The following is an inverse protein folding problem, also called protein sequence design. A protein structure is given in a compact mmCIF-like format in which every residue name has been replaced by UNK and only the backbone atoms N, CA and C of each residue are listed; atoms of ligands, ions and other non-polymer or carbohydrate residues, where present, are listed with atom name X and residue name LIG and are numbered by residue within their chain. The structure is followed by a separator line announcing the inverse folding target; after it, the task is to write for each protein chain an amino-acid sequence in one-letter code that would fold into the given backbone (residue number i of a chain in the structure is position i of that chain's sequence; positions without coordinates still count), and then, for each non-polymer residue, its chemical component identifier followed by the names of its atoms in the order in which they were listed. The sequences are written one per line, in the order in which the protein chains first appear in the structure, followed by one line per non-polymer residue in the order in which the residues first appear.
data_IF_571876983799
#
_entry.id   IF_571876983799
#
_cell.length_a   1.000
_cell.length_b   1.000
_cell.length_c   1.000
_cell.angle_alpha   90.00
_cell.angle_beta   90.00
_cell.angle_gamma   90.00
#
_symmetry.space_group_name_H-M   'P 1'
#
loop_
_entity.id
_entity.type
_entity.pdbx_description
1 polymer ?
#
# COMPACT_ATOMS: atom_id res chain seq x y z
N UNK A 1 -23.63 -9.07 -22.36
CA UNK A 1 -23.49 -10.25 -20.87
C UNK A 1 -22.52 -10.69 -20.73
N UNK A 2 -21.71 -11.12 -21.63
CA UNK A 2 -20.60 -11.87 -21.31
C UNK A 2 -19.13 -10.99 -21.07
N UNK A 3 -19.03 -9.76 -21.76
CA UNK A 3 -17.83 -8.61 -21.47
C UNK A 3 -18.54 -8.30 -20.03
N UNK A 4 -19.87 -8.03 -19.71
CA UNK A 4 -20.00 -7.21 -18.78
C UNK A 4 -19.32 -7.84 -17.45
N UNK A 5 -19.85 -9.23 -17.65
CA UNK A 5 -19.22 -10.62 -16.09
C UNK A 5 -18.12 -10.26 -16.35
N UNK A 6 -17.11 -10.63 -17.18
CA UNK A 6 -15.88 -10.27 -17.40
C UNK A 6 -15.10 -8.68 -16.41
N UNK A 7 -15.59 -7.73 -16.65
CA UNK A 7 -15.33 -6.28 -16.68
C UNK A 7 -15.48 -6.37 -15.38
N UNK A 8 -16.98 -6.84 -14.26
CA UNK A 8 -17.05 -6.79 -12.74
C UNK A 8 -16.32 -7.83 -12.07
N UNK A 9 -15.85 -9.12 -12.98
CA UNK A 9 -14.59 -9.83 -12.17
C UNK A 9 -13.09 -9.54 -12.06
N UNK A 10 -13.33 -8.25 -13.13
CA UNK A 10 -11.88 -7.96 -13.28
C UNK A 10 -11.99 -6.41 -11.79
N UNK A 11 -12.83 -5.66 -12.27
CA UNK A 11 -13.07 -4.88 -11.25
C UNK A 11 -13.08 -5.09 -9.56
N UNK A 12 -13.39 -6.10 -9.51
CA UNK A 12 -13.87 -7.00 -8.20
C UNK A 12 -12.77 -7.39 -7.33
N UNK A 13 -11.48 -7.77 -8.16
CA UNK A 13 -10.28 -7.79 -7.93
C UNK A 13 -9.16 -6.84 -8.04
N UNK A 14 -9.46 -5.51 -9.04
CA UNK A 14 -8.20 -4.69 -8.98
C UNK A 14 -8.58 -3.84 -8.06
N UNK A 15 -10.11 -3.46 -7.80
CA UNK A 15 -9.99 -2.15 -6.47
C UNK A 15 -9.92 -2.48 -5.46
N UNK A 16 -9.59 -3.74 -4.70
CA UNK A 16 -9.22 -3.90 -3.24
C UNK A 16 -7.67 -3.71 -3.26
N UNK A 17 -7.03 -4.17 -4.40
CA UNK A 17 -5.52 -4.67 -4.54
C UNK A 17 -4.99 -2.46 -5.03
N UNK A 18 -6.38 -1.66 -5.88
CA UNK A 18 -5.94 -0.65 -5.83
C UNK A 18 -5.56 -0.20 -4.26
N UNK A 19 -6.84 -0.28 -3.43
CA UNK A 19 -7.27 0.76 -2.28
C UNK A 19 -5.79 -0.04 -1.17
N UNK A 20 -5.24 -1.17 -1.63
CA UNK A 20 -4.01 -1.65 -0.65
C UNK A 20 -2.56 -0.69 -1.06
N UNK A 21 -2.95 -1.08 -2.11
CA UNK A 21 -1.89 -0.17 -2.69
C UNK A 21 -1.53 1.35 -2.59
N UNK A 22 -3.05 2.56 -2.51
CA UNK A 22 -2.59 3.16 -1.98
C UNK A 22 -2.67 3.54 -0.40
N UNK A 23 -3.07 2.76 0.29
CA UNK A 23 -2.88 2.56 1.85
C UNK A 23 -1.42 2.77 1.81
N UNK A 24 -0.39 1.39 1.61
CA UNK A 24 0.88 1.83 1.05
C UNK A 24 1.54 3.14 1.13
N UNK A 25 1.12 4.24 0.17
CA UNK A 25 1.71 5.27 -0.29
C UNK A 25 1.59 6.45 0.25
N UNK A 26 0.53 6.36 0.71
CA UNK A 26 -0.34 7.52 1.89
C UNK A 26 0.45 7.24 3.04
N UNK A 27 0.97 5.70 3.46
CA UNK A 27 1.50 5.81 4.87
C UNK A 27 3.20 5.70 4.46
N UNK A 28 3.46 5.24 3.96
CA UNK A 28 5.02 5.77 3.24
C UNK A 28 5.50 7.10 3.35
N UNK A 29 4.57 7.96 2.60
CA UNK A 29 4.99 9.47 2.41
C UNK A 29 4.45 9.99 3.18
N UNK A 30 3.89 10.03 4.44
CA UNK A 30 3.25 10.85 4.78
C UNK A 30 4.16 11.14 6.33
N UNK A 31 4.83 12.33 6.26
CA UNK A 31 5.91 12.73 7.24
C UNK A 31 5.60 12.67 8.83
N UNK A 32 3.96 12.77 8.98
CA UNK A 32 3.66 13.24 9.91
C UNK A 32 3.05 12.35 11.06
N UNK A 33 3.27 10.57 9.68
CA UNK A 33 3.13 9.08 10.49
C UNK A 33 5.04 9.25 11.49
N UNK A 34 5.65 9.54 10.89
CA UNK A 34 7.55 9.34 11.17
C UNK A 34 7.65 10.07 12.51
N UNK A 35 7.20 11.60 12.39
CA UNK A 35 7.40 12.40 13.82
C UNK A 35 6.36 11.85 14.82
N UNK A 36 4.97 11.44 14.58
CA UNK A 36 4.57 10.40 15.65
C UNK A 36 5.01 9.28 16.27
N UNK A 37 5.64 8.40 15.30
CA UNK A 37 6.47 7.61 15.57
C UNK A 37 7.42 7.31 16.55
N UNK A 38 8.53 8.76 15.84
CA UNK A 38 9.65 9.29 16.75
C UNK A 38 9.24 9.92 18.42
N UNK A 39 8.24 10.64 17.92
CA UNK A 39 7.95 10.99 19.66
C UNK A 39 7.29 9.52 20.43
N UNK A 40 6.94 8.43 20.25
CA UNK A 40 6.71 7.60 20.61
C UNK A 40 7.55 6.71 20.81
N UNK A 41 8.31 6.23 20.16
CA UNK A 41 9.79 5.41 20.36
C UNK A 41 11.70 6.11 20.45
N UNK A 42 11.02 7.48 20.23
CA UNK A 42 12.50 8.17 20.53
C UNK A 42 14.00 8.08 20.48
N UNK A 43 13.41 7.13 19.01
CA UNK A 43 15.44 7.10 18.82
C UNK A 43 16.24 8.03 18.74
N UNK A 44 17.23 7.62 19.44
CA UNK A 44 18.72 8.42 19.89
C UNK A 44 19.56 9.00 18.38
N UNK A 45 18.66 9.66 17.71
CA UNK A 45 19.35 10.21 16.13
C UNK A 45 19.37 11.39 16.23
N UNK A 46 20.10 12.17 16.22
CA UNK A 46 20.08 14.04 16.46
C UNK A 46 19.76 13.98 14.34
N UNK A 47 18.76 14.94 14.81
CA UNK A 47 17.98 15.57 13.18
C UNK A 47 17.78 14.54 12.24
N UNK A 48 16.45 13.45 13.25
CA UNK A 48 16.02 12.40 12.94
C UNK A 48 14.58 12.59 11.88
N UNK A 49 14.54 13.92 11.90
CA UNK A 49 13.38 14.18 11.16
C UNK A 49 13.59 14.54 9.75
N UNK A 50 15.10 15.28 9.69
CA UNK A 50 15.47 15.73 8.48
C UNK A 50 15.71 14.41 7.50
N UNK A 51 16.77 13.36 8.43
CA UNK A 51 17.00 12.17 7.88
C UNK A 51 16.03 11.36 7.25
N UNK A 52 14.50 11.42 7.99
CA UNK A 52 14.09 10.55 7.62
C UNK A 52 13.39 11.58 6.19
N UNK A 53 12.84 12.77 5.75
CA UNK A 53 12.70 13.62 5.04
C UNK A 53 13.23 13.41 3.51
N UNK A 54 14.67 13.06 4.20
CA UNK A 54 15.49 13.09 3.08
C UNK A 54 15.10 11.87 2.44
N UNK A 55 15.04 10.59 3.48
CA UNK A 55 15.00 9.34 3.03
C UNK A 55 13.61 9.33 2.10
N UNK A 56 12.57 9.89 2.45
CA UNK A 56 11.28 9.81 1.89
C UNK A 56 11.46 10.41 0.42
N UNK A 57 12.03 11.71 0.67
CA UNK A 57 12.63 12.08 -1.28
C UNK A 57 12.95 11.37 -2.30
N UNK A 58 14.69 10.41 -1.41
CA UNK A 58 15.17 9.16 -2.18
C UNK A 58 14.30 8.54 -2.61
N UNK A 59 13.36 8.18 -1.85
CA UNK A 59 12.50 6.93 -2.40
C UNK A 59 11.26 7.03 -3.14
N UNK A 60 10.90 8.65 -3.61
CA UNK A 60 10.27 9.03 -4.65
C UNK A 60 11.33 8.93 -5.95
N UNK A 61 10.39 9.38 -7.10
CA UNK A 61 11.14 9.35 -8.28
C UNK A 61 11.98 10.70 -8.98
N UNK A 62 12.09 11.35 -7.66
CA UNK A 62 12.85 13.13 -7.97
C UNK A 62 13.92 12.54 -7.29
N UNK A 63 14.30 12.04 -5.97
CA UNK A 63 15.44 11.80 -5.33
C UNK A 63 16.77 11.14 -6.23
N UNK A 64 18.05 11.35 -5.85
CA UNK A 64 19.25 10.59 -6.19
C UNK A 64 19.89 10.25 -4.95
N UNK A 65 20.81 9.27 -5.39
CA UNK A 65 21.81 8.57 -3.95
C UNK A 65 22.14 9.76 -2.70
N UNK A 66 22.64 10.92 -3.27
CA UNK A 66 22.92 11.92 -2.59
C UNK A 66 21.82 12.22 -0.80
N UNK A 67 21.11 11.93 -1.12
CA UNK A 67 19.84 12.09 -0.12
C UNK A 67 19.94 10.88 0.58
N UNK A 68 20.93 10.03 1.02
CA UNK A 68 20.78 8.99 1.52
C UNK A 68 22.40 8.64 2.10
N UNK A 69 23.26 9.79 2.04
CA UNK A 69 24.60 9.89 2.10
C UNK A 69 25.09 9.82 3.76
N UNK A 70 24.02 10.09 4.56
CA UNK A 70 23.78 10.34 5.93
C UNK A 70 24.17 8.37 6.65
N UNK A 71 24.18 7.61 5.94
CA UNK A 71 23.88 5.90 6.34
C UNK A 71 25.17 5.27 5.53
N UNK A 72 25.57 4.52 5.88
CA UNK A 72 26.78 3.63 5.65
C UNK A 72 26.75 2.84 4.08
N UNK A 73 27.43 2.49 3.24
CA UNK A 73 27.62 1.82 2.09
C UNK A 73 26.27 0.66 2.16
N UNK A 74 26.67 -0.45 3.14
CA UNK A 74 25.90 -1.55 3.03
C UNK A 74 24.64 -1.30 3.29
N UNK A 75 23.99 0.14 4.39
CA UNK A 75 23.14 0.66 4.04
C UNK A 75 22.03 1.03 3.12
N UNK A 76 23.11 2.00 2.39
CA UNK A 76 22.45 2.47 0.92
C UNK A 76 22.47 1.37 0.35
N UNK A 77 23.14 0.30 -0.14
CA UNK A 77 22.73 -0.52 -0.81
C UNK A 77 21.52 -1.39 -0.39
N UNK A 78 21.15 -1.28 0.52
CA UNK A 78 19.47 -2.22 0.96
C UNK A 78 18.22 -0.97 0.37
N UNK A 79 19.01 0.34 0.95
CA UNK A 79 18.08 1.31 0.63
C UNK A 79 18.02 1.53 -1.02
N UNK A 80 18.69 1.12 -1.86
CA UNK A 80 18.66 1.40 -3.23
C UNK A 80 17.90 0.27 -3.55
N UNK A 81 17.58 -0.87 -2.81
CA UNK A 81 17.21 -2.35 -3.23
C UNK A 81 15.32 -2.06 -2.89
N UNK A 82 15.31 -1.21 -1.37
CA UNK A 82 13.70 -0.43 -1.11
C UNK A 82 13.26 0.18 -2.41
N UNK A 83 14.04 1.38 -2.53
CA UNK A 83 13.64 2.28 -3.44
C UNK A 83 13.25 1.26 -4.79
N UNK A 84 14.04 0.24 -5.25
CA UNK A 84 13.28 -0.49 -6.52
C UNK A 84 11.99 -1.27 -6.60
N UNK A 85 11.79 -1.81 -4.94
CA UNK A 85 10.74 -2.47 -4.83
C UNK A 85 9.62 -1.46 -4.72
N UNK A 86 9.85 -0.36 -3.65
CA UNK A 86 8.96 1.06 -3.73
C UNK A 86 8.63 1.16 -5.33
N UNK A 87 9.48 1.52 -6.56
CA UNK A 87 8.90 1.96 -7.79
C UNK A 87 8.34 1.01 -8.77
N UNK A 88 8.19 -0.90 -8.23
CA UNK A 88 7.83 -1.02 -8.62
C UNK A 88 6.26 -1.26 -8.25
N UNK A 89 6.27 -1.29 -7.36
CA UNK A 89 4.97 -0.86 -6.21
C UNK A 89 3.96 0.12 -7.36
N UNK A 90 4.60 1.19 -7.26
CA UNK A 90 4.24 2.82 -7.92
C UNK A 90 3.40 2.02 -9.04
N UNK A 91 4.62 1.56 -9.78
CA UNK A 91 4.37 0.98 -11.62
C UNK A 91 3.54 -0.07 -11.48
N UNK A 92 3.06 -0.72 -10.69
CA UNK A 92 1.51 -2.31 -10.43
C UNK A 92 0.29 -0.92 -10.23
N UNK A 93 0.36 0.19 -9.18
CA UNK A 93 -0.40 1.39 -8.66
C UNK A 93 -1.09 1.67 -9.77
N UNK A 94 -0.46 2.37 -10.82
CA UNK A 94 -0.50 3.21 -11.87
C UNK A 94 -1.42 1.88 -13.17
N UNK A 95 -0.82 0.89 -13.40
CA UNK A 95 -1.12 -0.07 -14.25
C UNK A 95 -2.58 -0.29 -13.69
N UNK A 96 -2.67 -1.08 -12.41
CA UNK A 96 -4.12 -1.61 -12.07
C UNK A 96 -4.81 -0.30 -12.17
N UNK A 97 -5.03 0.96 -12.08
CA UNK A 97 -5.97 2.18 -12.21
C UNK A 97 -5.73 2.44 -13.19
N UNK A 98 -5.43 2.31 -14.48
CA UNK A 98 -5.74 2.27 -16.31
C UNK A 98 -6.70 0.89 -15.87
N UNK A 99 -6.42 -0.42 -15.56
CA UNK A 99 -7.30 -1.52 -16.04
C UNK A 99 -8.43 -0.74 -15.18
N UNK A 100 -8.78 -0.51 -14.09
CA UNK A 100 -9.89 0.20 -13.40
C UNK A 100 -10.51 1.24 -14.10
N UNK A 101 -9.68 2.14 -14.53
CA UNK A 101 -10.52 3.25 -15.63
C UNK A 101 -11.20 2.79 -16.83
N UNK A 102 -10.45 2.08 -17.48
CA UNK A 102 -10.97 1.34 -18.91
C UNK A 102 -11.89 0.04 -18.37
N UNK A 103 -11.93 -0.11 -17.82
CA UNK A 103 -12.97 -1.26 -17.27
C UNK A 103 -13.77 -0.11 -16.29
N UNK A 104 -14.11 0.38 -16.00
CA UNK A 104 -15.36 1.73 -15.89
C UNK A 104 -15.93 2.25 -17.02
N UNK A 105 -14.63 2.70 -18.10
CA UNK A 105 -15.26 2.87 -19.45
C UNK A 105 -16.12 1.89 -20.21
N UNK A 106 -15.47 0.96 -20.25
CA UNK A 106 -16.33 -0.57 -21.17
C UNK A 106 -17.10 -0.61 -20.69
N UNK A 107 -17.72 -0.82 -18.82
CA UNK A 107 -18.99 -0.63 -18.93
C UNK A 107 -20.05 0.26 -18.77
N UNK A 108 -19.33 1.78 -19.31
CA UNK A 108 -20.05 2.56 -19.14
C UNK A 108 -21.05 2.66 -21.23
N UNK A 109 -20.30 2.04 -22.24
CA UNK A 109 -21.08 1.63 -23.18
C UNK A 109 -22.53 1.44 -22.93
N UNK A 110 -22.27 0.17 -22.08
CA UNK A 110 -24.00 -0.21 -21.53
C UNK A 110 -24.45 0.99 -20.88
N UNK A 111 -25.14 1.66 -20.88
CA UNK A 111 -25.75 2.56 -19.92
C UNK A 111 -26.56 2.30 -19.14
N UNK A 112 -27.48 1.25 -19.74
CA UNK A 112 -28.44 0.81 -19.32
C UNK A 112 -28.55 -0.13 -18.04
N UNK A 113 -27.27 -0.84 -17.93
CA UNK A 113 -27.14 -1.44 -17.08
C UNK A 113 -25.60 -1.06 -16.01
N UNK A 114 -25.29 0.15 -16.57
CA UNK A 114 -23.65 0.68 -15.90
C UNK A 114 -24.19 1.02 -14.48
N UNK A 115 -25.09 1.54 -13.84
CA UNK A 115 -25.12 1.67 -12.30
C UNK A 115 -25.23 0.10 -11.43
N UNK A 116 -25.98 -0.36 -12.43
CA UNK A 116 -26.00 -1.67 -11.43
C UNK A 116 -24.72 -2.70 -11.32
N UNK A 117 -24.13 -2.65 -12.79
CA UNK A 117 -22.87 -3.27 -13.10
C UNK A 117 -21.92 -2.82 -12.08
N UNK A 118 -21.77 -1.71 -12.14
CA UNK A 118 -20.69 -0.78 -11.10
C UNK A 118 -20.96 -1.03 -9.76
N UNK A 119 -22.17 -1.12 -8.87
CA UNK A 119 -22.71 -1.17 -7.61
C UNK A 119 -22.24 -2.84 -7.36
N UNK A 120 -22.75 -3.69 -7.94
CA UNK A 120 -22.19 -5.11 -8.16
C UNK A 120 -20.77 -4.64 -7.98
N UNK A 121 -20.05 -4.34 -8.83
CA UNK A 121 -18.30 -4.43 -8.99
C UNK A 121 -18.05 -3.72 -7.38
N UNK A 122 -18.09 -3.08 -6.72
CA UNK A 122 -18.09 -1.95 -5.79
C UNK A 122 -18.49 -3.00 -4.52
N UNK A 123 -19.43 -3.69 -4.36
CA UNK A 123 -19.96 -4.38 -3.08
C UNK A 123 -18.92 -5.57 -3.02
N UNK A 124 -18.88 -6.56 -4.45
CA UNK A 124 -18.40 -7.49 -4.03
C UNK A 124 -16.63 -7.41 -3.96
N UNK A 125 -15.76 -6.14 -4.47
CA UNK A 125 -14.71 -5.99 -4.35
C UNK A 125 -14.91 -5.54 -2.77
N UNK A 126 -15.60 -4.85 -2.02
CA UNK A 126 -15.47 -4.76 -0.50
C UNK A 126 -15.39 -6.05 -0.02
N UNK A 127 -16.16 -7.31 -0.49
CA UNK A 127 -16.17 -8.45 0.49
C UNK A 127 -14.89 -9.39 -0.26
N UNK A 128 -14.30 -9.06 -1.44
CA UNK A 128 -12.94 -9.77 -1.80
C UNK A 128 -11.86 -9.18 -0.95
N UNK A 129 -11.85 -7.54 -1.01
CA UNK A 129 -10.93 -7.36 0.03
C UNK A 129 -10.97 -6.97 1.40
N UNK A 130 -12.07 -7.35 1.75
CA UNK A 130 -12.53 -7.68 3.34
C UNK A 130 -11.60 -9.70 3.29
N UNK A 131 -11.66 -10.00 2.58
CA UNK A 131 -10.62 -11.17 2.42
C UNK A 131 -9.89 -11.22 2.68
N UNK A 132 -9.09 -10.50 1.50
CA UNK A 132 -7.84 -10.15 1.48
C UNK A 132 -6.81 -9.43 2.79
N UNK A 133 -8.19 -8.37 3.47
CA UNK A 133 -7.51 -8.30 5.01
C UNK A 133 -7.15 -8.93 6.00
N UNK A 134 -8.62 -9.55 5.98
CA UNK A 134 -8.19 -11.11 6.94
C UNK A 134 -6.82 -11.83 6.88
N UNK A 135 -6.43 -12.07 5.95
CA UNK A 135 -5.26 -12.98 5.36
C UNK A 135 -3.87 -12.20 5.87
N UNK A 136 -3.90 -10.86 5.57
CA UNK A 136 -2.86 -9.83 5.58
C UNK A 136 -2.99 -9.55 7.51
N UNK A 137 -3.95 -9.83 7.83
CA UNK A 137 -3.95 -9.40 9.25
C UNK A 137 -3.36 -10.67 9.88
N UNK A 138 -3.78 -11.92 9.63
CA UNK A 138 -2.91 -13.04 10.22
C UNK A 138 -1.60 -12.82 9.83
N UNK A 139 -0.71 -12.51 8.61
CA UNK A 139 0.40 -11.98 8.30
C UNK A 139 1.05 -11.43 9.80
N UNK A 140 -0.27 -10.05 10.15
CA UNK A 140 0.30 -9.41 11.24
C UNK A 140 0.88 -10.40 12.56
N UNK A 141 -0.10 -11.16 12.58
CA UNK A 141 0.00 -11.59 13.94
C UNK A 141 1.49 -12.56 14.49
N UNK A 142 1.89 -13.01 13.43
CA UNK A 142 3.29 -13.42 13.39
C UNK A 142 4.46 -12.39 12.36
N UNK A 143 4.65 -11.06 12.74
CA UNK A 143 4.72 -10.04 11.86
C UNK A 143 6.35 -10.19 11.79
N UNK A 144 7.31 -10.85 12.91
CA UNK A 144 8.74 -11.01 12.38
C UNK A 144 8.89 -12.12 11.54
N UNK A 145 8.41 -13.37 11.66
CA UNK A 145 8.32 -14.23 10.17
C UNK A 145 8.05 -13.71 8.80
N UNK A 146 6.59 -12.89 8.73
CA UNK A 146 6.03 -12.22 7.91
C UNK A 146 7.35 -11.35 7.26
N UNK A 147 7.91 -10.81 7.98
CA UNK A 147 8.43 -9.35 7.40
C UNK A 147 10.09 -10.14 7.46
N UNK A 148 10.56 -11.22 7.55
CA UNK A 148 11.56 -11.85 7.25
C UNK A 148 11.58 -12.24 5.84
N UNK A 149 10.09 -13.22 5.69
CA UNK A 149 9.68 -13.76 4.33
C UNK A 149 9.27 -12.78 3.41
N UNK A 150 9.11 -11.44 3.48
CA UNK A 150 9.06 -10.58 2.98
C UNK A 150 10.48 -10.29 2.11
N UNK A 151 11.66 -10.12 3.39
CA UNK A 151 12.98 -9.60 3.24
C UNK A 151 13.82 -10.72 2.03
N UNK A 152 13.10 -11.85 2.02
CA UNK A 152 14.02 -12.93 1.50
C UNK A 152 13.27 -13.54 0.25
N UNK A 153 12.20 -12.45 -0.15
CA UNK A 153 11.46 -12.45 -1.88
C UNK A 153 12.09 -11.42 -2.38
N UNK A 154 11.95 -10.35 -1.58
CA UNK A 154 12.22 -9.03 -2.43
C UNK A 154 13.50 -8.20 -2.70
N UNK A 155 14.52 -8.76 -1.60
CA UNK A 155 15.54 -8.27 -1.15
C UNK A 155 16.50 -9.45 -1.61
N UNK A 156 18.10 -8.79 -2.10
CA UNK A 156 19.18 -9.39 -2.35
C UNK A 156 20.52 -9.26 -1.18
N UNK A 157 20.41 -7.74 -0.69
CA UNK A 157 20.96 -7.38 0.22
C UNK A 157 20.93 -7.91 1.98
N UNK A 158 22.02 -7.57 2.56
CA UNK A 158 21.97 -7.53 4.05
C UNK A 158 20.82 -6.28 4.66
N UNK A 159 19.70 -6.65 4.90
CA UNK A 159 18.60 -6.24 5.77
C UNK A 159 19.19 -6.24 7.27
N UNK A 160 19.11 -7.07 7.83
CA UNK A 160 19.69 -6.73 9.09
C UNK A 160 20.96 -6.06 9.28
N UNK A 161 21.12 -5.03 10.28
CA UNK A 161 22.18 -4.36 10.81
C UNK A 161 22.56 -4.52 12.17
N UNK A 162 23.33 -4.44 12.58
CA UNK A 162 23.95 -4.68 13.48
C UNK A 162 22.81 -3.05 14.60
N UNK A 163 22.88 -2.99 15.80
CA UNK A 163 21.93 -2.12 16.74
C UNK A 163 22.35 -1.13 16.65
N UNK A 164 24.23 -0.05 16.38
CA UNK A 164 25.00 1.27 15.69
C UNK A 164 24.66 1.87 14.45
N UNK A 165 24.17 0.83 13.66
CA UNK A 165 23.53 1.65 12.85
C UNK A 165 22.38 2.41 12.29
N UNK A 166 22.75 3.50 11.56
CA UNK A 166 21.72 4.00 11.58
C UNK A 166 20.35 3.99 11.17
N UNK A 167 19.95 2.69 10.35
CA UNK A 167 18.76 2.58 9.84
C UNK A 167 17.71 1.66 10.89
N UNK A 168 18.48 0.94 11.47
CA UNK A 168 17.84 0.24 12.60
C UNK A 168 17.92 0.91 13.60
N UNK A 169 18.53 2.25 13.90
CA UNK A 169 18.25 2.96 15.51
C UNK A 169 17.33 4.20 15.02
N UNK A 170 17.01 4.41 14.02
CA UNK A 170 15.77 5.27 13.15
C UNK A 170 14.53 4.15 13.28
N UNK A 171 14.28 3.42 12.66
CA UNK A 171 13.35 2.12 12.29
C UNK A 171 13.74 0.84 12.71
N UNK A 172 12.83 0.79 13.99
CA UNK A 172 13.04 -0.44 14.80
C UNK A 172 11.93 -1.49 14.77
N UNK A 173 12.47 -2.64 14.86
CA UNK A 173 11.00 -3.31 14.19
C UNK A 173 9.67 -3.13 14.30
N UNK A 174 9.61 -2.35 15.35
CA UNK A 174 8.16 -1.54 16.32
C UNK A 174 7.60 -0.91 15.10
N UNK A 175 8.55 0.03 14.43
CA UNK A 175 7.82 1.38 13.69
C UNK A 175 7.01 0.76 12.48
N UNK A 176 8.13 -0.54 11.96
CA UNK A 176 7.51 -1.35 10.82
C UNK A 176 6.22 -2.02 10.83
N UNK A 177 6.37 -2.79 12.20
CA UNK A 177 4.70 -3.13 12.55
C UNK A 177 3.39 -1.97 12.82
N UNK A 178 4.40 -0.63 12.92
CA UNK A 178 3.45 0.20 13.03
C UNK A 178 2.64 0.73 12.00
N UNK A 179 3.78 0.80 10.81
CA UNK A 179 3.45 1.03 9.43
C UNK A 179 2.37 0.25 8.98
N UNK A 180 2.76 -1.31 8.88
CA UNK A 180 2.26 -2.10 8.68
C UNK A 180 0.48 -2.10 9.13
N UNK A 181 0.75 -1.83 10.42
CA UNK A 181 -0.99 -1.78 11.12
C UNK A 181 -2.13 -1.20 10.49
N UNK A 182 -1.51 0.27 10.16
CA UNK A 182 -1.34 1.62 9.64
C UNK A 182 -2.34 1.23 8.34
N UNK A 183 -0.80 0.59 7.57
CA UNK A 183 -1.87 0.28 6.03
C UNK A 183 -3.22 -0.84 5.75
N UNK A 184 -2.77 -1.52 6.80
CA UNK A 184 -3.85 -2.43 7.02
C UNK A 184 -5.69 -1.04 7.81
N UNK A 185 -5.69 -0.37 8.69
CA UNK A 185 -6.27 0.37 8.79
C UNK A 185 -6.73 1.27 7.49
N UNK A 186 -6.05 1.64 7.13
CA UNK A 186 -6.61 3.15 6.06
C UNK A 186 -6.86 2.31 4.84
N UNK A 187 -6.32 0.64 4.32
CA UNK A 187 -7.03 -0.07 3.56
C UNK A 187 -8.46 -0.35 3.85
N UNK A 188 -9.12 -0.54 5.40
CA UNK A 188 -10.21 -1.49 5.85
C UNK A 188 -11.12 0.18 5.44
N UNK A 189 -10.81 1.28 6.04
CA UNK A 189 -11.62 2.27 5.82
C UNK A 189 -11.91 2.41 4.52
N UNK A 190 -10.88 2.40 3.59
CA UNK A 190 -11.46 2.24 2.07
C UNK A 190 -11.99 0.88 1.52
N UNK A 191 -12.06 -0.24 1.90
CA UNK A 191 -12.60 -1.24 1.52
C UNK A 191 -14.11 -0.85 2.08
N UNK A 192 -14.54 -0.62 3.51
CA UNK A 192 -15.88 -0.18 4.32
C UNK A 192 -16.72 0.86 3.13
N UNK A 193 -15.94 1.91 3.09
CA UNK A 193 -16.87 2.82 2.06
C UNK A 193 -16.80 2.37 0.39
N UNK A 194 -16.16 1.62 -0.16
CA UNK A 194 -16.41 1.03 -1.29
C UNK A 194 -17.11 0.38 -1.05
N UNK A 195 -17.96 -0.64 -0.26
CA UNK A 195 -18.70 -1.59 0.09
C UNK A 195 -19.85 -0.74 0.36
N UNK A 196 -20.28 0.46 1.07
CA UNK A 196 -21.43 1.00 1.56
C UNK A 196 -21.62 1.99 0.19
N UNK A 197 -20.64 2.60 -0.94
CA UNK A 197 -20.80 3.17 -1.96
C UNK A 197 -21.57 2.23 -3.10
N UNK A 198 -21.15 0.85 -3.14
CA UNK A 198 -21.44 -0.11 -3.66
C UNK A 198 -22.86 -0.59 -3.41
N UNK A 199 -22.96 -0.86 -1.90
CA UNK A 199 -24.44 -1.32 -1.39
C UNK A 199 -25.52 0.03 -1.81
N UNK A 200 -25.58 1.25 -1.71
CA UNK A 200 -26.32 2.12 -2.07
C UNK A 200 -26.52 2.43 -3.78
N UNK A 201 -25.60 2.67 -4.25
CA UNK A 201 -26.23 2.25 -5.98
C UNK A 201 -26.58 1.17 -6.21
N UNK A 202 -26.43 -0.07 -5.80
CA UNK A 202 -27.23 -1.51 -5.64
C UNK A 202 -28.72 -1.08 -5.19
N UNK A 203 -28.75 -0.26 -4.27
CA UNK A 203 -30.76 -0.43 -3.50
C UNK A 203 -31.08 0.37 -4.47
N UNK A 204 -30.73 1.75 -4.84
CA UNK A 204 -30.68 2.79 -5.85
C UNK A 204 -31.31 1.92 -7.45
N UNK A 205 -30.27 1.22 -8.14
CA UNK A 205 -30.70 0.45 -9.51
C UNK A 205 -31.09 -0.69 -9.62
N UNK A 206 -31.10 -1.51 -8.20
CA UNK A 206 -31.44 -3.27 -8.50
C UNK A 206 -33.24 -3.32 -8.83
N UNK A 207 -34.17 -2.03 -8.73
CA UNK A 207 -35.33 -2.10 -8.51
C UNK A 207 -36.12 -1.57 -9.59
N UNK A 208 -35.28 -1.55 -10.45
CA UNK A 208 -36.03 -0.97 -11.96
C UNK A 208 -35.84 -1.77 -13.33
#
# INVERSE_FOLDING_TARGET
MKLNKFLIGVLVVSIPFLIFLSAVRLTVFDINFYEKEFDKYNPSVENKIEITKNLIYFLSKEGDNSYISSFREVEQEHLLEVRDVMNMFFYIFYFVLVIIVLSIALLYIDKKSFFENLGISLFYSSFVGGIILIVLALLAWNFSSSFSYFHQIFFKTQWQFPSDYLLVTLFQAQFFFDIFSRILLVSLIGIILTGIIGYLINRKYKNI
#
